data_IF_415973620506
#
_entry.id   IF_415973620506
#
_cell.length_a   1.000
_cell.length_b   1.000
_cell.length_c   1.000
_cell.angle_alpha   90.00
_cell.angle_beta   90.00
_cell.angle_gamma   90.00
#
_symmetry.space_group_name_H-M   'P 1'
#
loop_
_entity.id
_entity.type
_entity.pdbx_description
1 polymer ?
#
# COMPACT_ATOMS: atom_id res chain seq x y z
N UNK A 1 -4.11 -83.23 -85.77
CA UNK A 1 -4.74 -82.23 -85.56
C UNK A 1 -5.45 -82.88 -84.08
N UNK A 2 -4.80 -82.16 -82.97
CA UNK A 2 -5.72 -81.10 -81.28
C UNK A 2 -5.65 -82.97 -80.60
N UNK A 3 -4.72 -82.97 -79.58
CA UNK A 3 -5.23 -83.41 -78.67
C UNK A 3 -5.35 -82.14 -77.06
N UNK A 4 -7.00 -82.51 -77.37
CA UNK A 4 -7.06 -82.13 -75.52
C UNK A 4 -7.03 -82.63 -74.62
N UNK A 5 -6.16 -82.28 -73.47
CA UNK A 5 -6.28 -82.88 -72.52
C UNK A 5 -7.02 -82.15 -71.61
N UNK A 6 -7.72 -83.12 -70.89
CA UNK A 6 -8.67 -82.50 -69.79
C UNK A 6 -7.61 -81.82 -68.17
N UNK A 7 -8.18 -81.68 -67.81
CA UNK A 7 -7.14 -81.06 -66.52
C UNK A 7 -7.09 -81.58 -65.91
N UNK A 8 -6.57 -82.03 -64.55
CA UNK A 8 -6.34 -82.91 -63.61
C UNK A 8 -6.45 -82.73 -62.30
N UNK A 9 -6.98 -83.07 -61.83
CA UNK A 9 -7.45 -82.67 -59.98
C UNK A 9 -6.27 -82.23 -59.31
N UNK A 10 -5.44 -81.60 -59.31
CA UNK A 10 -4.14 -81.10 -59.17
C UNK A 10 -4.06 -79.29 -59.55
N UNK A 11 -4.54 -79.83 -61.26
CA UNK A 11 -5.06 -78.63 -61.70
C UNK A 11 -6.41 -77.50 -61.36
N UNK A 12 -7.37 -78.30 -60.72
CA UNK A 12 -8.10 -77.71 -60.15
C UNK A 12 -7.94 -77.11 -58.53
N UNK A 13 -7.11 -77.94 -57.85
CA UNK A 13 -7.05 -77.40 -56.87
C UNK A 13 -5.64 -76.18 -56.32
N UNK A 14 -4.75 -76.12 -57.58
CA UNK A 14 -4.31 -75.07 -57.83
C UNK A 14 -4.87 -73.85 -58.31
N UNK A 15 -5.89 -74.15 -59.31
CA UNK A 15 -6.36 -72.73 -59.32
C UNK A 15 -7.58 -72.45 -58.38
N UNK A 16 -7.93 -73.29 -57.39
CA UNK A 16 -8.79 -72.79 -56.40
C UNK A 16 -8.14 -71.86 -55.39
N UNK A 17 -6.69 -72.42 -55.04
CA UNK A 17 -6.13 -71.79 -53.91
C UNK A 17 -5.68 -70.45 -54.53
N UNK A 18 -5.30 -70.44 -56.07
CA UNK A 18 -5.49 -68.75 -56.38
C UNK A 18 -6.34 -67.97 -56.14
N UNK A 19 -7.77 -68.54 -56.78
CA UNK A 19 -9.11 -67.91 -56.60
C UNK A 19 -9.08 -67.36 -55.23
N UNK A 20 -8.61 -67.77 -54.38
CA UNK A 20 -9.16 -68.13 -52.77
C UNK A 20 -8.05 -66.81 -52.67
N UNK A 21 -6.60 -66.87 -53.08
CA UNK A 21 -5.85 -66.06 -52.72
C UNK A 21 -5.96 -64.56 -53.40
N UNK A 22 -6.29 -64.53 -54.52
CA UNK A 22 -6.93 -63.28 -55.19
C UNK A 22 -8.15 -63.13 -54.46
N UNK A 23 -9.00 -62.99 -53.85
CA UNK A 23 -9.94 -63.10 -53.59
C UNK A 23 -9.64 -62.03 -51.66
N UNK A 24 -8.60 -63.09 -50.93
CA UNK A 24 -8.39 -62.50 -49.72
C UNK A 24 -7.68 -61.16 -50.04
N UNK A 25 -6.61 -61.18 -50.88
CA UNK A 25 -6.03 -59.90 -51.41
C UNK A 25 -6.72 -58.98 -51.89
N UNK A 26 -7.64 -59.01 -52.36
CA UNK A 26 -8.57 -57.96 -52.65
C UNK A 26 -9.11 -57.40 -51.55
N UNK A 27 -9.98 -58.46 -50.40
CA UNK A 27 -10.60 -58.29 -49.14
C UNK A 27 -9.76 -56.64 -48.51
N UNK A 28 -8.19 -57.41 -48.59
CA UNK A 28 -7.33 -56.75 -47.58
C UNK A 28 -7.19 -55.40 -48.19
N UNK A 29 -6.78 -55.49 -49.68
CA UNK A 29 -6.97 -54.16 -50.45
C UNK A 29 -7.74 -53.14 -49.81
N UNK A 30 -8.80 -53.49 -50.27
CA UNK A 30 -10.04 -52.71 -49.85
C UNK A 30 -10.09 -52.14 -48.34
N UNK A 31 -10.11 -53.02 -47.34
CA UNK A 31 -9.94 -52.54 -45.76
C UNK A 31 -8.64 -51.80 -45.88
N UNK A 32 -7.61 -51.99 -46.26
CA UNK A 32 -6.26 -51.27 -46.59
C UNK A 32 -6.68 -49.92 -47.07
N UNK A 33 -7.59 -49.71 -48.40
CA UNK A 33 -7.54 -48.54 -49.19
C UNK A 33 -9.08 -47.81 -48.22
N UNK A 34 -9.61 -48.54 -47.53
CA UNK A 34 -10.47 -47.79 -46.94
C UNK A 34 -10.09 -47.48 -45.24
N UNK A 35 -8.75 -47.83 -44.82
CA UNK A 35 -8.06 -47.54 -43.66
C UNK A 35 -7.26 -46.44 -44.12
N UNK A 36 -7.19 -45.85 -45.13
CA UNK A 36 -6.04 -45.23 -45.48
C UNK A 36 -6.55 -43.54 -45.56
N UNK A 37 -8.16 -43.95 -46.24
CA UNK A 37 -8.86 -42.62 -45.54
C UNK A 37 -9.45 -42.45 -44.46
N UNK A 38 -8.38 -42.81 -43.32
CA UNK A 38 -8.72 -42.66 -41.72
C UNK A 38 -7.22 -42.04 -41.41
N UNK A 39 -6.57 -41.32 -40.25
CA UNK A 39 -5.40 -40.96 -40.00
C UNK A 39 -4.36 -42.45 -39.42
N UNK A 40 -3.89 -42.63 -39.73
CA UNK A 40 -2.76 -43.56 -39.30
C UNK A 40 -2.17 -44.16 -38.06
N UNK A 41 -2.62 -44.96 -37.56
CA UNK A 41 -2.81 -45.21 -36.43
C UNK A 41 -1.69 -45.47 -35.50
N UNK A 42 -1.95 -44.43 -34.24
CA UNK A 42 -0.84 -43.78 -33.44
C UNK A 42 -0.28 -42.39 -33.68
N UNK A 43 -0.98 -41.75 -34.66
CA UNK A 43 -1.32 -39.98 -35.01
C UNK A 43 -2.03 -39.64 -33.35
N UNK A 44 -0.98 -38.41 -32.99
CA UNK A 44 -1.32 -37.45 -32.13
C UNK A 44 -1.21 -36.35 -32.81
N UNK A 45 -2.24 -35.93 -32.41
CA UNK A 45 -2.60 -33.71 -33.12
C UNK A 45 -3.07 -33.23 -32.09
N UNK A 46 -1.78 -32.68 -31.49
CA UNK A 46 -2.16 -31.43 -30.02
C UNK A 46 -1.95 -32.66 -28.84
N UNK A 47 -1.12 -33.46 -28.91
CA UNK A 47 -0.99 -34.41 -27.86
C UNK A 47 -2.32 -35.83 -27.24
N UNK A 48 -3.17 -35.13 -28.71
CA UNK A 48 -4.87 -36.17 -28.44
C UNK A 48 -4.47 -37.10 -29.87
N UNK A 49 -4.91 -38.47 -29.29
CA UNK A 49 -5.15 -39.65 -30.02
C UNK A 49 -5.89 -39.63 -31.17
N UNK A 50 -5.77 -39.49 -32.70
CA UNK A 50 -6.46 -39.18 -33.52
C UNK A 50 -6.24 -40.04 -34.30
N UNK A 51 -5.49 -41.34 -34.41
CA UNK A 51 -5.14 -42.39 -35.17
C UNK A 51 -6.56 -43.25 -35.40
N UNK A 52 -6.85 -43.69 -36.69
CA UNK A 52 -8.30 -44.68 -36.72
C UNK A 52 -9.25 -43.45 -37.27
N UNK A 53 -9.42 -42.24 -36.49
CA UNK A 53 -10.38 -41.04 -36.90
C UNK A 53 -10.53 -40.73 -38.59
N UNK A 54 -11.49 -40.12 -39.06
CA UNK A 54 -11.61 -38.88 -39.90
C UNK A 54 -11.22 -37.98 -40.03
N UNK A 55 -10.90 -36.90 -40.27
CA UNK A 55 -10.82 -35.80 -40.46
C UNK A 55 -11.90 -35.23 -39.49
N UNK A 56 -13.33 -35.47 -40.27
CA UNK A 56 -14.56 -34.99 -39.38
C UNK A 56 -14.16 -35.13 -37.58
N UNK A 57 -13.88 -36.66 -37.69
CA UNK A 57 -13.93 -37.12 -36.48
C UNK A 57 -12.90 -36.24 -35.72
N UNK A 58 -11.97 -36.44 -35.79
CA UNK A 58 -10.91 -35.88 -35.76
C UNK A 58 -11.00 -34.19 -35.17
N UNK A 59 -11.96 -33.42 -36.18
CA UNK A 59 -12.22 -32.25 -35.90
C UNK A 59 -12.80 -32.22 -34.72
N UNK A 60 -13.72 -32.70 -34.53
CA UNK A 60 -14.89 -32.96 -33.35
C UNK A 60 -13.96 -33.22 -31.70
N UNK A 61 -13.39 -34.23 -31.92
CA UNK A 61 -12.36 -34.84 -30.75
C UNK A 61 -11.51 -33.52 -30.43
N UNK A 62 -10.87 -32.68 -31.15
CA UNK A 62 -10.05 -32.03 -30.64
C UNK A 62 -10.94 -30.53 -30.61
N UNK A 63 -11.68 -30.24 -30.76
CA UNK A 63 -12.74 -29.17 -30.17
C UNK A 63 -13.18 -29.14 -29.26
N UNK A 64 -13.51 -30.54 -28.63
CA UNK A 64 -14.32 -31.18 -27.71
C UNK A 64 -13.17 -31.11 -26.76
N UNK A 65 -11.89 -31.11 -26.87
CA UNK A 65 -11.10 -31.25 -25.81
C UNK A 65 -10.25 -29.91 -25.69
N UNK A 66 -10.67 -28.75 -26.84
CA UNK A 66 -9.65 -27.79 -26.44
C UNK A 66 -10.37 -26.46 -26.41
N UNK A 67 -11.69 -26.01 -26.79
CA UNK A 67 -12.84 -25.71 -26.64
C UNK A 67 -13.88 -25.48 -25.93
N UNK A 68 -14.32 -26.95 -26.02
CA UNK A 68 -15.73 -27.48 -24.65
C UNK A 68 -14.98 -27.47 -23.51
N UNK A 69 -13.97 -28.46 -23.42
CA UNK A 69 -13.63 -28.62 -22.03
C UNK A 69 -13.01 -27.66 -21.00
N UNK A 70 -13.45 -27.52 -19.98
CA UNK A 70 -12.84 -26.11 -19.05
C UNK A 70 -11.60 -26.60 -18.64
N UNK A 71 -11.24 -25.76 -18.46
CA UNK A 71 -9.81 -25.28 -17.37
C UNK A 71 -10.10 -25.20 -16.31
N UNK A 72 -9.71 -25.78 -15.16
CA UNK A 72 -9.95 -25.75 -13.91
C UNK A 72 -8.78 -24.44 -13.00
N UNK A 73 -9.39 -23.50 -12.63
CA UNK A 73 -8.54 -22.30 -11.94
C UNK A 73 -8.56 -23.10 -10.55
N UNK A 74 -7.72 -22.61 -9.59
CA UNK A 74 -7.59 -23.10 -8.27
C UNK A 74 -7.20 -21.31 -7.87
N UNK A 75 -8.19 -20.98 -6.44
CA UNK A 75 -7.97 -19.87 -6.17
C UNK A 75 -8.06 -20.16 -4.72
N UNK A 76 -6.72 -20.41 -3.85
CA UNK A 76 -6.65 -21.54 -2.50
C UNK A 76 -7.47 -22.40 -2.51
N UNK A 77 -8.52 -23.07 -1.74
CA UNK A 77 -9.27 -23.93 -1.79
C UNK A 77 -10.14 -24.19 -2.62
N UNK A 78 -10.84 -22.62 -3.30
CA UNK A 78 -12.11 -22.72 -3.88
C UNK A 78 -11.58 -23.10 -5.44
N UNK A 79 -12.33 -23.50 -6.22
CA UNK A 79 -12.36 -24.11 -7.69
C UNK A 79 -13.05 -23.37 -8.52
N UNK A 80 -12.68 -22.92 -9.91
CA UNK A 80 -13.58 -22.31 -10.79
C UNK A 80 -13.14 -22.86 -12.14
N UNK A 81 -14.28 -23.42 -12.60
CA UNK A 81 -14.16 -23.87 -14.14
C UNK A 81 -14.32 -22.78 -15.25
N UNK A 82 -13.26 -22.15 -16.26
CA UNK A 82 -13.62 -21.28 -16.63
C UNK A 82 -13.46 -22.03 -18.42
N UNK A 83 -14.37 -21.04 -19.13
CA UNK A 83 -14.19 -21.87 -20.87
C UNK A 83 -12.89 -21.26 -21.43
N UNK A 84 -12.68 -22.11 -22.48
CA UNK A 84 -11.33 -21.72 -23.03
C UNK A 84 -12.23 -20.35 -23.75
N UNK A 85 -13.35 -20.08 -24.33
CA UNK A 85 -13.53 -19.18 -25.07
C UNK A 85 -13.89 -18.04 -23.85
N UNK A 86 -13.63 -17.79 -22.87
CA UNK A 86 -13.61 -16.60 -22.08
C UNK A 86 -12.39 -16.03 -22.11
N UNK A 87 -11.31 -16.87 -22.53
CA UNK A 87 -10.19 -16.02 -22.88
C UNK A 87 -9.82 -16.13 -24.81
N UNK A 88 -10.96 -16.48 -25.59
CA UNK A 88 -11.27 -15.76 -27.06
C UNK A 88 -10.04 -17.09 -27.19
N UNK A 89 -10.08 -18.29 -26.95
CA UNK A 89 -8.93 -19.34 -27.20
C UNK A 89 -9.47 -19.83 -28.21
N UNK A 90 -8.41 -19.84 -29.63
CA UNK A 90 -8.88 -19.83 -31.05
C UNK A 90 -7.74 -21.48 -31.57
N UNK A 91 -8.92 -22.07 -32.03
CA UNK A 91 -7.42 -23.20 -32.53
C UNK A 91 -7.27 -23.53 -33.80
N UNK A 92 -6.39 -23.31 -34.33
CA UNK A 92 -5.84 -23.32 -35.93
C UNK A 92 -6.02 -24.64 -36.12
N UNK A 93 -7.29 -25.33 -36.38
CA UNK A 93 -7.66 -26.81 -36.89
C UNK A 93 -7.57 -27.19 -38.08
N UNK A 94 -7.38 -25.97 -39.07
CA UNK A 94 -6.47 -26.39 -40.41
C UNK A 94 -5.41 -26.54 -40.45
N UNK A 95 -4.44 -25.60 -40.00
CA UNK A 95 -3.08 -25.54 -40.21
C UNK A 95 -2.64 -26.78 -39.57
N UNK A 96 -3.08 -27.62 -38.52
CA UNK A 96 -3.27 -28.93 -37.91
C UNK A 96 -3.60 -30.09 -38.37
N UNK A 97 -4.42 -30.16 -38.77
CA UNK A 97 -5.20 -31.09 -39.79
C UNK A 97 -5.10 -31.54 -40.75
N UNK A 98 -4.53 -30.15 -41.71
CA UNK A 98 -3.39 -30.32 -42.56
C UNK A 98 -2.23 -30.90 -42.82
N UNK A 99 -1.70 -30.81 -41.48
CA UNK A 99 -0.32 -31.20 -41.36
C UNK A 99 0.13 -32.35 -41.03
N UNK A 100 -1.36 -33.20 -40.15
CA UNK A 100 -2.32 -34.31 -40.48
C UNK A 100 -2.30 -35.19 -41.23
N UNK A 101 -2.49 -34.50 -42.38
CA UNK A 101 -3.00 -35.43 -43.55
C UNK A 101 -1.25 -35.27 -44.55
N UNK A 102 -0.46 -34.48 -44.40
CA UNK A 102 0.43 -34.41 -45.06
C UNK A 102 0.82 -36.12 -44.42
N UNK A 103 0.91 -36.06 -43.24
CA UNK A 103 1.34 -37.39 -42.80
C UNK A 103 0.90 -39.15 -43.32
N UNK A 104 -0.89 -38.77 -43.45
CA UNK A 104 -1.58 -39.41 -44.19
C UNK A 104 -1.19 -40.00 -45.54
N UNK A 105 -0.68 -38.45 -46.35
CA UNK A 105 -0.41 -39.28 -47.56
C UNK A 105 1.26 -39.50 -48.11
N UNK A 106 2.01 -39.35 -47.48
CA UNK A 106 3.48 -39.01 -47.50
C UNK A 106 3.81 -40.74 -47.62
N UNK A 107 2.84 -41.84 -46.77
CA UNK A 107 2.98 -42.89 -46.86
C UNK A 107 3.13 -43.54 -48.40
N UNK A 108 4.12 -44.81 -49.34
CA UNK A 108 3.83 -45.27 -50.71
C UNK A 108 2.80 -46.29 -50.61
N UNK A 109 1.98 -46.22 -51.26
CA UNK A 109 0.69 -47.10 -50.78
C UNK A 109 1.11 -49.04 -50.83
N UNK A 110 1.72 -49.08 -51.91
CA UNK A 110 2.13 -50.62 -52.02
C UNK A 110 3.39 -50.92 -50.88
N UNK A 111 4.16 -49.76 -50.06
CA UNK A 111 5.29 -50.41 -49.43
C UNK A 111 4.49 -50.22 -47.98
N UNK A 112 2.95 -49.37 -47.70
CA UNK A 112 2.07 -49.56 -46.95
C UNK A 112 1.02 -50.99 -46.60
N UNK A 113 0.76 -50.98 -48.05
CA UNK A 113 -0.02 -52.10 -47.81
C UNK A 113 0.25 -53.86 -47.35
N UNK A 114 1.93 -53.70 -48.00
CA UNK A 114 3.12 -55.00 -47.62
C UNK A 114 2.99 -54.70 -46.47
N UNK A 115 3.32 -53.94 -45.38
CA UNK A 115 2.93 -53.56 -43.98
C UNK A 115 1.98 -54.19 -43.70
N UNK A 116 1.06 -53.48 -43.75
CA UNK A 116 -0.33 -54.06 -43.30
C UNK A 116 -0.86 -55.78 -43.23
N UNK A 117 -0.12 -56.22 -44.40
CA UNK A 117 -0.15 -57.48 -44.58
C UNK A 117 0.52 -58.10 -43.65
N UNK A 118 1.79 -58.13 -43.43
CA UNK A 118 2.99 -58.29 -42.25
C UNK A 118 2.78 -57.57 -40.49
N UNK A 119 1.94 -56.72 -40.72
CA UNK A 119 2.02 -56.07 -39.41
C UNK A 119 2.55 -55.00 -38.59
N UNK A 120 3.78 -54.72 -39.38
CA UNK A 120 4.84 -54.06 -39.24
C UNK A 120 3.62 -52.74 -39.01
N UNK A 121 4.19 -51.78 -37.66
CA UNK A 121 3.93 -50.70 -37.22
C UNK A 121 4.30 -49.28 -38.43
N UNK A 122 3.79 -48.68 -38.79
CA UNK A 122 4.06 -47.29 -38.92
C UNK A 122 4.36 -46.07 -38.35
N UNK A 123 5.47 -45.28 -38.70
CA UNK A 123 6.01 -44.38 -38.08
C UNK A 123 5.45 -43.13 -38.20
N UNK A 124 5.00 -42.44 -37.47
CA UNK A 124 4.15 -41.44 -37.74
C UNK A 124 4.67 -39.82 -36.36
N UNK A 125 4.77 -38.42 -37.21
CA UNK A 125 5.01 -37.52 -36.55
C UNK A 125 4.11 -37.04 -35.31
N UNK A 126 4.13 -36.77 -34.00
CA UNK A 126 2.85 -36.04 -33.74
C UNK A 126 2.93 -34.58 -34.41
N UNK A 127 1.85 -34.09 -34.18
CA UNK A 127 1.75 -32.93 -34.89
C UNK A 127 1.35 -32.01 -33.77
N UNK A 128 2.08 -30.89 -33.47
CA UNK A 128 1.88 -29.61 -32.65
C UNK A 128 1.16 -28.68 -32.52
N UNK A 129 0.42 -28.33 -31.45
CA UNK A 129 -0.95 -27.54 -31.25
C UNK A 129 -0.44 -26.32 -31.90
N UNK A 130 -1.70 -25.59 -32.46
CA UNK A 130 -1.42 -24.84 -32.68
C UNK A 130 -2.57 -23.80 -32.09
N UNK A 131 -2.81 -23.16 -31.80
CA UNK A 131 -4.04 -22.28 -30.93
C UNK A 131 -3.30 -20.34 -30.44
N UNK A 132 -4.47 -19.84 -30.31
CA UNK A 132 -3.40 -18.92 -29.81
C UNK A 132 -5.10 -17.78 -28.89
N UNK A 133 -5.06 -17.08 -28.34
CA UNK A 133 -5.60 -16.52 -27.29
C UNK A 133 -5.71 -15.11 -26.85
N UNK A 134 -6.97 -14.01 -26.70
CA UNK A 134 -6.58 -13.25 -26.40
C UNK A 134 -6.23 -12.99 -24.52
N UNK A 135 -4.98 -12.14 -24.65
CA UNK A 135 -4.03 -12.28 -23.10
C UNK A 135 -4.73 -10.67 -22.56
N UNK A 136 -5.95 -9.82 -22.52
CA UNK A 136 -6.54 -8.99 -22.19
C UNK A 136 -8.22 -9.73 -21.47
N UNK A 137 -8.37 -10.65 -22.67
CA UNK A 137 -9.61 -11.29 -22.14
C UNK A 137 -9.42 -12.26 -20.97
N UNK A 138 -8.00 -12.98 -21.48
CA UNK A 138 -7.28 -13.82 -19.95
C UNK A 138 -7.37 -12.93 -18.38
N UNK A 139 -6.87 -12.00 -18.95
CA UNK A 139 -6.24 -11.12 -17.54
C UNK A 139 -7.75 -10.40 -17.12
N UNK A 140 -8.98 -9.79 -17.96
CA UNK A 140 -10.49 -10.10 -17.27
C UNK A 140 -10.89 -11.30 -16.87
N UNK A 141 -11.22 -12.16 -16.96
CA UNK A 141 -11.25 -13.06 -16.63
C UNK A 141 -10.63 -13.59 -14.88
N UNK A 142 -9.36 -13.33 -15.40
CA UNK A 142 -8.58 -13.65 -13.76
C UNK A 142 -8.63 -12.37 -12.86
N UNK A 143 -9.13 -11.38 -13.08
CA UNK A 143 -9.90 -10.12 -12.73
C UNK A 143 -10.95 -9.92 -12.09
N UNK A 144 -11.96 -10.51 -12.35
CA UNK A 144 -13.39 -10.96 -12.16
C UNK A 144 -12.95 -12.22 -10.90
N UNK A 145 -12.32 -13.52 -10.89
CA UNK A 145 -12.38 -14.31 -10.38
C UNK A 145 -11.74 -13.36 -8.75
N UNK A 146 -10.77 -12.98 -8.83
CA UNK A 146 -10.17 -12.31 -7.97
C UNK A 146 -10.90 -10.90 -7.37
N UNK A 147 -11.90 -10.26 -8.01
CA UNK A 147 -12.96 -9.29 -7.73
C UNK A 147 -13.83 -9.85 -6.71
N UNK A 148 -14.12 -11.53 -6.94
CA UNK A 148 -15.30 -12.20 -6.11
C UNK A 148 -14.67 -12.78 -4.88
N UNK A 149 -13.19 -12.98 -4.66
CA UNK A 149 -12.42 -14.03 -3.79
C UNK A 149 -11.28 -13.30 -3.16
N UNK A 150 -11.08 -12.21 -3.32
CA UNK A 150 -9.97 -11.21 -2.40
C UNK A 150 -10.65 -10.71 -1.70
N UNK A 151 -10.37 -10.62 -0.74
CA UNK A 151 -10.42 -9.89 0.57
C UNK A 151 -10.08 -9.02 1.18
N UNK A 152 -10.72 -7.68 0.71
CA UNK A 152 -10.35 -6.36 1.00
C UNK A 152 -9.53 -6.21 2.62
N UNK A 153 -8.65 -5.52 3.01
CA UNK A 153 -7.99 -5.25 4.25
C UNK A 153 -9.09 -3.85 4.46
N UNK A 154 -8.92 -4.35 6.53
CA UNK A 154 -9.87 -3.50 7.29
C UNK A 154 -9.28 -2.24 7.41
N UNK A 155 -9.28 -1.02 7.25
CA UNK A 155 -8.26 -0.02 8.05
C UNK A 155 -8.70 0.24 9.59
N UNK A 156 -7.73 0.33 10.57
CA UNK A 156 -7.94 0.73 11.89
C UNK A 156 -8.81 1.41 12.31
N UNK A 157 -9.56 1.31 13.30
CA UNK A 157 -10.72 2.20 13.55
C UNK A 157 -10.50 2.93 15.05
N UNK A 158 -11.27 4.13 15.07
CA UNK A 158 -10.71 4.47 16.30
C UNK A 158 -12.04 4.01 17.43
N UNK A 159 -11.78 3.93 18.67
CA UNK A 159 -12.74 3.37 19.90
C UNK A 159 -13.01 4.56 20.83
N UNK A 160 -13.90 5.55 20.70
CA UNK A 160 -14.02 6.51 21.47
C UNK A 160 -14.27 6.34 22.84
N UNK A 161 -14.79 5.70 23.39
CA UNK A 161 -14.49 4.85 24.54
C UNK A 161 -13.76 4.75 25.62
N UNK A 162 -12.65 4.28 25.08
CA UNK A 162 -11.66 3.71 25.64
C UNK A 162 -10.34 4.80 25.14
N UNK A 163 -10.40 5.78 24.23
CA UNK A 163 -8.98 6.54 23.84
C UNK A 163 -8.18 5.65 22.95
N UNK A 164 -8.74 4.40 22.15
CA UNK A 164 -8.01 2.73 21.92
C UNK A 164 -8.11 3.15 19.94
N UNK A 165 -7.16 2.51 19.64
CA UNK A 165 -7.61 2.01 18.83
C UNK A 165 -7.09 0.42 18.39
N UNK A 166 -8.37 -0.03 17.39
CA UNK A 166 -8.83 -1.32 17.02
C UNK A 166 -7.97 -1.32 15.98
N UNK A 167 -6.93 -2.60 15.92
CA UNK A 167 -5.89 -2.81 15.02
C UNK A 167 -6.78 -3.14 13.27
N UNK A 168 -6.36 -2.62 12.48
CA UNK A 168 -6.93 -2.88 10.86
C UNK A 168 -6.65 -4.33 10.57
N UNK A 169 -7.31 -5.20 10.02
CA UNK A 169 -7.16 -6.45 9.63
C UNK A 169 -6.90 -6.44 8.39
N UNK A 170 -5.76 -7.39 7.95
CA UNK A 170 -5.51 -8.17 7.06
C UNK A 170 -6.29 -8.70 5.72
N UNK A 171 -5.96 -8.21 4.34
CA UNK A 171 -6.51 -8.81 3.51
C UNK A 171 -6.06 -10.04 2.93
N UNK A 172 -6.75 -10.44 1.44
CA UNK A 172 -5.63 -11.25 0.70
C UNK A 172 -6.32 -10.43 -0.68
N UNK A 173 -5.03 -10.88 -1.58
CA UNK A 173 -5.33 -10.34 -3.06
C UNK A 173 -4.41 -11.25 -4.11
N UNK A 174 -5.30 -10.95 -5.11
CA UNK A 174 -4.88 -12.32 -6.24
C UNK A 174 -3.76 -11.43 -6.72
N UNK A 175 -2.67 -12.00 -6.94
CA UNK A 175 -1.46 -11.71 -8.25
C UNK A 175 -2.06 -12.30 -8.85
N UNK A 176 -2.53 -11.41 -10.37
CA UNK A 176 -2.92 -11.51 -11.51
C UNK A 176 -1.79 -11.79 -12.14
N UNK A 177 -1.03 -11.43 -12.49
CA UNK A 177 0.57 -11.17 -13.19
C UNK A 177 1.07 -12.49 -12.75
N UNK A 178 1.48 -12.41 -11.67
CA UNK A 178 2.21 -13.54 -10.85
C UNK A 178 1.29 -15.29 -11.39
N UNK A 179 0.31 -15.13 -11.21
CA UNK A 179 -0.56 -16.07 -11.78
C UNK A 179 -0.70 -16.67 -13.31
N UNK A 180 -0.36 -15.49 -14.71
CA UNK A 180 -1.17 -15.60 -15.95
C UNK A 180 -0.24 -16.60 -16.65
N UNK A 181 0.75 -16.77 -16.20
CA UNK A 181 1.69 -17.99 -16.91
C UNK A 181 0.97 -19.26 -16.55
N UNK A 182 0.81 -19.72 -15.25
CA UNK A 182 0.02 -21.39 -14.74
C UNK A 182 -1.31 -21.21 -15.74
N UNK A 183 -1.99 -20.33 -15.94
CA UNK A 183 -3.33 -20.56 -16.25
C UNK A 183 -3.45 -20.37 -17.64
N UNK A 184 -2.40 -19.58 -18.12
CA UNK A 184 -2.13 -19.64 -19.63
C UNK A 184 -1.68 -21.22 -20.20
N UNK A 185 -0.73 -21.27 -19.39
CA UNK A 185 -0.12 -23.17 -19.84
C UNK A 185 -1.08 -24.10 -20.00
N UNK A 186 -2.54 -23.78 -18.71
CA UNK A 186 -3.25 -25.03 -18.49
C UNK A 186 -4.42 -24.82 -20.06
N UNK A 187 -4.29 -23.43 -20.67
CA UNK A 187 -4.99 -23.20 -22.08
C UNK A 187 -5.19 -24.24 -22.63
N UNK A 188 -3.44 -24.15 -23.07
CA UNK A 188 -2.46 -25.14 -23.96
C UNK A 188 -2.32 -26.50 -23.65
N UNK A 189 -3.02 -27.13 -22.80
CA UNK A 189 -2.67 -29.13 -22.25
C UNK A 189 -3.64 -29.16 -22.41
N UNK A 190 -3.55 -30.17 -22.96
CA UNK A 190 -4.30 -31.99 -23.60
C UNK A 190 -5.44 -32.48 -22.40
N UNK A 191 -4.31 -32.63 -21.36
CA UNK A 191 -4.92 -33.19 -19.97
C UNK A 191 -4.51 -32.63 -18.82
N UNK A 192 -5.15 -32.73 -17.76
CA UNK A 192 -4.77 -32.04 -16.66
C UNK A 192 -4.33 -30.29 -16.51
N UNK A 193 -5.82 -29.86 -16.75
CA UNK A 193 -6.30 -28.39 -17.39
C UNK A 193 -5.88 -27.87 -16.02
N UNK A 194 -5.83 -27.89 -15.23
CA UNK A 194 -5.69 -26.92 -13.76
C UNK A 194 -4.07 -26.09 -13.40
N UNK A 195 -4.91 -25.14 -13.13
CA UNK A 195 -3.91 -23.94 -12.69
C UNK A 195 -3.96 -22.92 -11.36
N UNK A 196 -3.01 -23.21 -10.81
CA UNK A 196 -3.27 -22.02 -9.76
C UNK A 196 -3.14 -20.47 -9.21
N UNK A 197 -3.81 -19.72 -8.54
CA UNK A 197 -3.65 -18.31 -8.54
C UNK A 197 -2.68 -18.10 -7.05
N UNK A 198 -1.65 -17.27 -7.28
CA UNK A 198 -1.37 -16.74 -6.78
C UNK A 198 -1.91 -15.51 -5.60
N UNK A 199 -1.73 -15.67 -4.65
CA UNK A 199 -2.58 -15.30 -3.59
C UNK A 199 -1.86 -14.37 -2.72
N UNK A 200 -1.69 -13.22 -2.46
CA UNK A 200 -0.77 -12.97 -1.60
C UNK A 200 -1.39 -12.04 -0.53
N UNK A 201 -1.16 -11.97 0.78
CA UNK A 201 -1.34 -10.93 2.33
C UNK A 201 -1.52 -9.93 1.74
N UNK A 202 -2.70 -8.94 2.10
CA UNK A 202 -2.84 -7.98 1.93
C UNK A 202 -2.28 -7.11 2.96
N UNK A 203 -1.90 -5.61 3.75
CA UNK A 203 -1.47 -5.28 5.07
C UNK A 203 -2.35 -3.78 4.55
N UNK A 204 -3.30 -3.98 6.04
CA UNK A 204 -3.87 -2.52 5.56
C UNK A 204 -3.32 -1.35 5.95
N UNK A 205 -3.84 -0.16 5.26
CA UNK A 205 -2.72 0.85 5.25
C UNK A 205 -2.91 1.92 6.56
N UNK A 206 -1.44 2.31 6.50
CA UNK A 206 -1.23 3.20 7.90
C UNK A 206 -2.46 3.87 8.03
N UNK A 207 -2.77 3.92 9.05
CA UNK A 207 -3.89 5.24 9.71
C UNK A 207 -3.41 6.11 9.45
N UNK A 208 -4.23 6.72 9.09
CA UNK A 208 -3.93 8.62 8.15
C UNK A 208 -4.45 9.79 9.84
N UNK A 209 -3.87 10.62 10.13
CA UNK A 209 -3.85 11.13 11.20
C UNK A 209 -5.17 11.88 11.79
N UNK A 210 -6.18 11.96 10.70
CA UNK A 210 -7.63 12.58 10.55
C UNK A 210 -8.39 11.12 11.14
N UNK A 211 -7.93 10.14 11.58
CA UNK A 211 -8.46 9.25 12.15
C UNK A 211 -8.39 9.88 13.91
N UNK A 212 -7.41 10.11 14.40
CA UNK A 212 -7.20 10.64 15.33
C UNK A 212 -8.08 11.84 15.88
N UNK A 213 -8.48 12.72 14.89
CA UNK A 213 -8.98 14.15 14.64
C UNK A 213 -10.30 14.11 15.24
N UNK A 214 -10.67 13.13 14.53
CA UNK A 214 -12.37 12.73 14.51
C UNK A 214 -12.31 12.12 16.35
N UNK A 215 -11.78 11.80 17.25
CA UNK A 215 -11.76 10.78 18.46
C UNK A 215 -11.59 12.53 19.39
N UNK A 216 -10.75 12.91 18.73
CA UNK A 216 -10.00 14.53 19.71
C UNK A 216 -10.84 15.73 19.48
N UNK A 217 -11.96 15.61 18.63
CA UNK A 217 -13.11 16.74 18.45
C UNK A 217 -14.24 16.19 18.90
N UNK A 218 -14.60 14.84 19.52
CA UNK A 218 -15.54 14.36 20.44
C UNK A 218 -15.22 14.58 21.52
N UNK A 219 -14.11 14.04 22.06
CA UNK A 219 -13.93 14.58 23.49
C UNK A 219 -13.93 15.79 23.96
N UNK A 220 -13.12 16.80 22.77
CA UNK A 220 -12.97 18.11 23.11
C UNK A 220 -14.70 18.70 23.97
N UNK A 221 -14.57 18.27 22.50
CA UNK A 221 -17.40 18.68 22.78
C UNK A 221 -17.76 18.12 23.67
N UNK A 222 -17.37 17.00 24.18
CA UNK A 222 -17.59 16.60 25.57
C UNK A 222 -17.56 17.44 26.80
N UNK A 223 -16.08 17.72 26.94
CA UNK A 223 -15.68 18.38 27.43
C UNK A 223 -16.09 19.56 27.68
N UNK A 224 -16.17 20.40 26.52
CA UNK A 224 -16.77 22.21 26.81
C UNK A 224 -18.52 22.06 27.04
N UNK A 225 -19.21 20.80 27.11
CA UNK A 225 -20.09 20.53 27.03
C UNK A 225 -20.69 20.37 28.68
N UNK A 226 -19.85 19.51 29.20
CA UNK A 226 -19.40 19.34 30.47
C UNK A 226 -19.28 19.95 31.53
N UNK A 227 -18.38 21.05 31.32
CA UNK A 227 -17.39 21.71 31.99
C UNK A 227 -17.81 23.62 31.96
N UNK A 228 -18.39 23.74 30.37
CA UNK A 228 -18.80 25.26 30.22
C UNK A 228 -17.26 25.88 29.60
N UNK A 229 -16.31 24.99 29.49
CA UNK A 229 -15.02 25.57 29.43
C UNK A 229 -14.80 25.52 27.48
N UNK A 230 -13.62 26.00 27.22
CA UNK A 230 -12.75 25.62 25.86
C UNK A 230 -11.64 25.03 26.45
N UNK A 231 -11.32 23.77 25.14
CA UNK A 231 -10.05 23.25 24.87
C UNK A 231 -9.81 23.89 23.35
N UNK A 232 -8.45 23.16 23.81
CA UNK A 232 -7.71 24.09 22.02
C UNK A 232 -6.78 22.88 21.70
N UNK A 233 -6.32 22.52 21.05
CA UNK A 233 -5.38 21.51 20.10
C UNK A 233 -4.69 21.83 19.13
N UNK A 234 -3.79 21.79 19.07
CA UNK A 234 -2.35 21.69 17.83
C UNK A 234 -1.72 20.04 17.93
N UNK A 235 -2.00 19.60 16.84
CA UNK A 235 -0.92 18.75 16.55
C UNK A 235 -0.42 18.26 15.10
N UNK A 236 0.95 18.51 14.85
CA UNK A 236 1.59 18.06 13.74
C UNK A 236 2.64 16.89 13.55
N UNK A 237 2.42 16.04 12.17
CA UNK A 237 3.10 14.79 11.73
C UNK A 237 4.36 15.91 11.61
N UNK A 238 5.63 16.11 12.30
CA UNK A 238 6.66 16.35 11.21
C UNK A 238 7.74 15.77 10.79
N UNK A 239 7.00 14.17 10.40
CA UNK A 239 8.11 13.21 9.38
C UNK A 239 7.47 13.58 7.97
N UNK A 240 5.60 13.05 8.04
CA UNK A 240 4.68 13.66 6.79
C UNK A 240 4.36 15.36 6.39
N UNK A 241 4.90 16.74 6.97
CA UNK A 241 5.22 17.74 6.90
C UNK A 241 3.98 18.44 6.32
N UNK A 242 2.94 17.71 6.34
CA UNK A 242 1.72 18.13 5.61
C UNK A 242 0.38 17.14 6.34
N UNK A 243 0.67 17.01 7.01
CA UNK A 243 -0.92 16.32 8.38
C UNK A 243 -0.89 17.02 9.34
N UNK A 244 -1.55 17.71 9.69
CA UNK A 244 -2.02 18.73 10.89
C UNK A 244 -3.28 18.32 11.45
N UNK A 245 -3.53 18.36 12.87
CA UNK A 245 -4.87 18.87 13.51
C UNK A 245 -4.59 19.91 14.01
N UNK A 246 -5.82 20.77 13.84
CA UNK A 246 -6.57 22.25 14.60
C UNK A 246 -7.58 21.70 15.15
N UNK A 247 -7.67 22.17 16.28
CA UNK A 247 -9.46 22.25 16.78
C UNK A 247 -9.00 23.15 18.11
N UNK A 248 -10.21 24.36 17.14
CA UNK A 248 -9.60 25.27 18.42
C UNK A 248 -8.60 26.22 18.69
N UNK A 249 -7.75 25.43 17.59
CA UNK A 249 -6.45 26.46 17.47
C UNK A 249 -6.00 27.27 17.55
N UNK A 250 -6.58 28.37 17.31
CA UNK A 250 -6.83 30.33 17.22
C UNK A 250 -7.77 30.61 18.61
N UNK A 251 -7.76 29.79 19.23
CA UNK A 251 -8.45 30.27 20.53
C UNK A 251 -7.28 31.07 21.23
N UNK A 252 -7.35 31.91 21.93
CA UNK A 252 -6.23 32.98 22.85
C UNK A 252 -6.34 32.47 24.06
N UNK A 253 -5.21 31.45 24.47
CA UNK A 253 -5.47 30.84 25.68
C UNK A 253 -4.10 31.71 26.77
N UNK A 254 -4.22 31.82 28.14
CA UNK A 254 -3.39 32.41 28.99
C UNK A 254 -2.32 31.50 28.69
N UNK A 255 -0.78 32.29 28.85
CA UNK A 255 0.34 31.70 28.27
C UNK A 255 1.15 31.46 29.01
N UNK A 256 0.78 31.40 30.28
CA UNK A 256 1.38 31.05 31.30
C UNK A 256 2.69 30.52 31.26
N UNK A 257 3.72 29.26 32.02
CA UNK A 257 4.97 28.55 31.89
C UNK A 257 5.04 28.70 30.41
N UNK A 258 4.22 28.02 29.57
CA UNK A 258 4.43 27.95 27.88
C UNK A 258 5.16 29.59 27.45
N UNK A 259 4.94 30.72 27.94
CA UNK A 259 5.62 31.90 27.46
C UNK A 259 7.69 31.39 28.30
N UNK A 260 7.48 30.94 28.59
CA UNK A 260 9.33 30.34 29.27
C UNK A 260 9.89 30.17 27.62
N UNK A 261 9.71 29.17 27.13
CA UNK A 261 10.09 29.04 26.02
C UNK A 261 10.62 30.03 25.14
N UNK A 262 9.57 31.18 24.06
CA UNK A 262 10.02 31.93 23.43
C UNK A 262 10.90 33.02 24.50
N UNK A 263 10.96 33.21 25.83
CA UNK A 263 12.05 33.77 26.51
C UNK A 263 13.61 33.16 26.34
N UNK A 264 13.55 31.86 26.61
CA UNK A 264 14.62 30.88 26.19
C UNK A 264 15.30 31.18 24.15
N UNK A 265 14.38 31.04 24.13
CA UNK A 265 14.78 31.01 22.42
C UNK A 265 14.97 32.90 22.11
N UNK A 266 14.59 33.75 22.83
CA UNK A 266 15.38 35.00 22.07
C UNK A 266 16.48 34.97 22.63
N UNK A 267 16.53 34.85 24.18
CA UNK A 267 18.25 34.60 24.85
C UNK A 267 19.21 33.98 24.07
N UNK A 268 18.95 32.79 23.38
CA UNK A 268 19.55 31.85 22.74
C UNK A 268 19.71 33.26 21.43
N UNK A 269 19.10 33.88 20.97
CA UNK A 269 19.41 34.51 19.39
C UNK A 269 20.15 35.62 20.01
N UNK A 270 20.34 36.28 21.25
CA UNK A 270 21.25 37.30 21.52
C UNK A 270 22.62 37.05 22.03
N UNK A 271 22.80 35.78 22.66
CA UNK A 271 24.14 35.30 22.88
C UNK A 271 24.94 35.22 21.44
N UNK A 272 25.89 35.58 21.25
CA UNK A 272 27.57 35.61 20.54
C UNK A 272 28.13 34.56 20.57
N UNK A 273 28.17 33.95 22.10
CA UNK A 273 28.87 32.92 22.75
C UNK A 273 27.99 31.86 23.27
N UNK A 274 28.79 30.61 23.95
CA UNK A 274 28.20 29.27 24.70
C UNK A 274 27.36 30.33 26.15
N UNK A 275 26.32 30.11 26.13
CA UNK A 275 26.08 30.63 28.15
C UNK A 275 27.22 30.46 28.81
N UNK A 276 27.03 31.52 29.97
CA UNK A 276 28.23 31.32 31.03
C UNK A 276 26.96 30.73 32.22
N UNK A 277 28.38 30.08 32.97
CA UNK A 277 27.68 29.41 34.04
C UNK A 277 25.84 29.66 34.29
N UNK A 278 26.17 30.75 35.06
CA UNK A 278 25.26 31.49 35.39
C UNK A 278 23.75 31.46 34.29
N UNK A 279 24.32 32.28 33.26
CA UNK A 279 23.18 32.15 32.52
C UNK A 279 22.42 30.88 31.80
N UNK A 280 23.55 29.64 31.93
CA UNK A 280 22.74 28.30 31.53
C UNK A 280 22.20 27.92 33.05
N UNK A 281 22.13 28.42 34.48
CA UNK A 281 21.36 28.12 35.29
C UNK A 281 20.35 28.91 35.32
N UNK A 282 19.74 30.21 34.64
CA UNK A 282 18.76 30.42 34.37
C UNK A 282 17.92 30.27 33.79
N UNK A 283 19.01 29.56 32.09
CA UNK A 283 17.79 28.75 31.11
C UNK A 283 17.35 27.57 32.09
N UNK A 284 18.14 26.70 32.27
CA UNK A 284 17.72 25.30 33.07
C UNK A 284 16.52 25.55 33.83
N UNK A 285 16.76 26.69 35.08
CA UNK A 285 15.58 26.82 35.48
C UNK A 285 14.44 27.31 34.93
N UNK A 286 14.55 27.90 33.62
CA UNK A 286 13.69 28.36 33.01
C UNK A 286 12.62 27.26 32.16
N UNK A 287 13.00 25.96 32.01
CA UNK A 287 12.72 25.15 31.25
C UNK A 287 12.72 24.08 31.97
N UNK A 288 13.24 23.53 32.38
CA UNK A 288 12.95 22.19 33.62
C UNK A 288 11.88 21.72 34.27
N UNK A 289 11.19 21.72 35.78
CA UNK A 289 9.99 21.09 35.80
C UNK A 289 10.05 22.14 37.01
N UNK A 290 10.59 23.57 37.21
CA UNK A 290 10.91 24.41 38.45
C UNK A 290 9.98 25.33 38.28
N UNK A 291 9.32 25.56 39.45
CA UNK A 291 8.00 26.61 39.39
C UNK A 291 8.82 28.08 39.60
N UNK A 292 9.80 28.58 40.11
CA UNK A 292 10.09 29.60 39.85
C UNK A 292 10.39 30.56 38.91
N UNK A 293 9.69 31.71 38.62
CA UNK A 293 9.89 32.70 37.62
C UNK A 293 11.23 33.52 37.63
N UNK A 294 12.37 33.43 39.16
CA UNK A 294 13.11 33.73 38.77
C UNK A 294 14.28 33.74 37.93
N UNK A 295 14.07 32.45 37.34
CA UNK A 295 15.12 32.34 35.70
C UNK A 295 14.49 32.77 34.80
N UNK A 296 13.27 33.07 34.45
CA UNK A 296 12.93 33.62 33.04
C UNK A 296 13.19 35.17 33.45
N UNK A 297 12.72 35.55 34.79
CA UNK A 297 12.88 37.17 35.01
C UNK A 297 14.23 37.51 34.66
N UNK A 298 14.95 36.91 34.60
CA UNK A 298 17.02 37.34 34.86
C UNK A 298 16.73 37.05 33.38
N UNK A 299 16.75 36.28 32.38
CA UNK A 299 16.94 36.12 31.36
C UNK A 299 15.67 37.73 30.57
N UNK A 300 14.83 37.81 31.00
CA UNK A 300 14.38 39.08 30.65
C UNK A 300 14.92 40.12 30.43
N UNK A 301 15.88 40.32 31.82
CA UNK A 301 16.59 41.54 32.14
C UNK A 301 17.82 41.51 31.22
N UNK A 302 18.42 40.56 30.89
CA UNK A 302 19.42 40.11 30.03
C UNK A 302 18.89 40.43 28.51
N UNK A 303 17.61 39.90 27.89
CA UNK A 303 17.42 40.57 26.94
C UNK A 303 17.04 41.68 26.75
N UNK A 304 16.72 42.38 27.89
CA UNK A 304 16.50 43.98 27.79
C UNK A 304 18.09 44.87 27.46
N UNK A 305 19.30 44.01 27.90
CA UNK A 305 20.41 44.74 27.56
C UNK A 305 20.75 46.09 29.11
N UNK A 306 19.59 45.84 29.91
CA UNK A 306 19.48 46.77 30.93
C UNK A 306 18.29 46.08 31.91
N UNK A 307 18.49 47.34 33.11
CA UNK A 307 17.74 46.52 34.29
C UNK A 307 16.18 47.09 34.37
N UNK A 308 15.54 46.49 32.64
CA UNK A 308 14.54 46.89 32.43
C UNK A 308 13.80 44.99 31.58
N UNK A 309 12.98 44.32 32.65
CA UNK A 309 12.78 43.07 32.39
C UNK A 309 11.63 43.66 31.66
N UNK A 310 11.01 44.24 31.71
CA UNK A 310 9.17 44.67 30.81
C UNK A 310 10.30 45.27 29.28
N UNK A 311 10.77 46.12 29.36
CA UNK A 311 11.07 45.81 27.85
C UNK A 311 12.12 44.38 27.32
N UNK A 312 12.25 43.82 28.33
CA UNK A 312 12.65 42.26 27.67
C UNK A 312 11.88 41.82 27.24
N UNK A 313 10.37 41.76 27.99
CA UNK A 313 9.35 40.52 27.62
C UNK A 313 7.93 41.44 26.66
N UNK A 314 8.49 43.40 25.74
CA UNK A 314 8.16 43.47 24.37
C UNK A 314 9.34 42.79 23.51
N UNK A 315 10.73 42.81 23.55
CA UNK A 315 11.38 42.58 22.39
C UNK A 315 11.14 40.95 22.49
N UNK A 316 10.62 40.02 23.65
CA UNK A 316 10.38 38.73 23.19
C UNK A 316 8.71 38.53 21.87
N UNK A 317 8.33 39.08 22.71
CA UNK A 317 6.85 39.42 22.25
C UNK A 317 7.18 40.16 20.25
N UNK A 318 8.19 41.19 20.35
CA UNK A 318 8.20 41.04 18.83
C UNK A 318 9.39 40.42 18.26
N UNK A 319 9.81 39.34 18.66
CA UNK A 319 10.09 38.03 18.08
C UNK A 319 9.30 37.43 17.55
N UNK A 320 7.99 36.76 18.72
CA UNK A 320 7.16 36.45 18.46
C UNK A 320 6.61 36.58 16.75
N UNK A 321 6.15 38.03 17.08
CA UNK A 321 5.46 38.75 15.49
C UNK A 321 6.33 38.57 14.24
N UNK A 322 7.73 38.66 14.20
CA UNK A 322 8.95 38.41 13.27
C UNK A 322 8.46 37.01 12.79
N UNK A 323 8.66 36.14 13.96
CA UNK A 323 8.21 34.75 13.78
C UNK A 323 7.02 34.35 12.67
N UNK A 324 5.76 35.44 12.98
CA UNK A 324 4.34 35.31 12.23
C UNK A 324 3.28 34.30 13.32
N UNK A 325 4.38 34.31 14.85
CA UNK A 325 3.23 34.01 15.69
C UNK A 325 2.22 34.88 16.35
N UNK A 326 1.61 35.49 16.08
CA UNK A 326 0.95 36.66 15.88
C UNK A 326 0.41 37.31 17.14
N UNK A 327 -0.60 35.65 17.61
CA UNK A 327 -1.39 35.61 18.96
C UNK A 327 -0.48 35.62 20.34
N UNK A 328 1.29 35.01 20.23
CA UNK A 328 1.77 35.22 21.27
C UNK A 328 2.86 36.22 21.38
N UNK A 329 2.39 36.50 22.38
CA UNK A 329 2.90 37.92 23.47
C UNK A 329 3.11 37.56 24.95
N UNK A 330 4.24 38.47 25.73
CA UNK A 330 4.09 38.61 26.96
C UNK A 330 4.56 40.08 26.62
N UNK A 331 4.05 40.56 27.75
CA UNK A 331 3.81 42.33 28.14
C UNK A 331 4.58 42.81 29.78
N UNK A 332 4.94 41.78 30.39
CA UNK A 332 5.03 42.30 31.89
C UNK A 332 6.11 40.49 32.14
N UNK A 333 6.97 41.30 32.97
CA UNK A 333 7.27 40.34 33.55
C UNK A 333 6.80 39.31 34.38
N UNK A 334 7.22 37.80 34.96
CA UNK A 334 6.42 37.36 35.89
C UNK A 334 6.17 37.83 37.31
N UNK A 335 4.95 37.66 38.13
CA UNK A 335 5.04 38.01 38.93
C UNK A 335 4.97 39.31 39.64
N UNK A 336 4.24 40.08 38.13
CA UNK A 336 4.39 42.02 38.22
C UNK A 336 2.93 42.08 38.10
N UNK A 337 2.48 43.11 39.00
CA UNK A 337 1.10 43.68 38.48
C UNK A 337 1.14 44.78 37.50
N UNK A 338 0.12 44.30 36.94
CA UNK A 338 0.00 45.48 35.78
C UNK A 338 0.01 47.22 36.00
N UNK A 339 0.84 47.89 36.12
CA UNK A 339 0.86 49.22 36.36
C UNK A 339 -0.23 49.79 35.83
N UNK A 340 -0.73 51.15 36.22
CA UNK A 340 -2.15 51.72 35.67
C UNK A 340 -1.81 52.25 34.28
N UNK A 341 -2.74 52.21 33.27
CA UNK A 341 -2.36 52.46 31.85
C UNK A 341 -1.50 51.68 30.75
N UNK A 342 -1.67 50.56 31.65
CA UNK A 342 -0.41 48.99 30.96
C UNK A 342 -1.63 48.87 29.66
N UNK A 343 -1.06 49.19 28.57
CA UNK A 343 -1.78 48.58 27.17
C UNK A 343 -1.84 46.78 26.69
N UNK A 344 -3.14 46.28 26.38
CA UNK A 344 -3.30 45.87 26.63
C UNK A 344 -2.79 44.96 24.62
N UNK A 345 -1.93 43.98 24.44
CA UNK A 345 -1.87 43.87 23.01
C UNK A 345 -3.44 43.22 22.15
N UNK A 346 -3.55 43.99 21.02
CA UNK A 346 -4.47 43.25 20.33
C UNK A 346 -4.32 42.12 19.22
N UNK A 347 -4.41 41.17 19.21
CA UNK A 347 -4.33 40.13 18.42
C UNK A 347 -5.52 39.24 18.10
N UNK A 348 -5.15 38.82 16.19
CA UNK A 348 -6.35 38.87 15.47
C UNK A 348 -7.27 37.21 16.94
N UNK A 349 -6.51 36.66 17.41
CA UNK A 349 -7.59 35.65 18.51
C UNK A 349 -8.05 36.57 19.24
N UNK A 350 -7.48 37.52 20.19
CA UNK A 350 -7.99 38.02 21.21
C UNK A 350 -8.99 39.38 20.67
N UNK A 351 -9.37 39.50 19.44
CA UNK A 351 -9.88 40.85 19.15
C UNK A 351 -11.39 40.30 18.65
N UNK A 352 -11.99 38.84 18.78
CA UNK A 352 -13.18 38.49 18.19
C UNK A 352 -14.32 38.74 19.18
N UNK A 353 -15.30 38.77 18.37
CA UNK A 353 -16.88 39.47 19.62
C UNK A 353 -16.86 38.99 20.73
N UNK A 354 -16.78 37.63 20.99
CA UNK A 354 -17.05 36.76 21.94
C UNK A 354 -16.03 35.86 21.86
N UNK A 355 -15.25 36.23 23.09
CA UNK A 355 -14.24 35.30 23.68
C UNK A 355 -14.48 34.24 24.77
N UNK A 356 -14.63 32.92 24.45
CA UNK A 356 -14.57 31.67 24.79
C UNK A 356 -13.69 31.66 26.14
N UNK A 357 -12.72 31.79 26.16
CA UNK A 357 -11.78 32.04 27.47
C UNK A 357 -11.23 33.03 28.01
N UNK A 358 -11.16 32.94 28.94
CA UNK A 358 -10.65 34.33 29.75
C UNK A 358 -9.42 34.43 30.45
N UNK A 359 -8.43 34.37 29.00
CA UNK A 359 -7.13 34.60 29.04
C UNK A 359 -6.51 35.70 29.82
N UNK A 360 -5.08 35.63 30.27
CA UNK A 360 -4.55 37.00 30.99
C UNK A 360 -4.56 37.92 29.85
N UNK A 361 -3.75 39.04 30.13
CA UNK A 361 -4.45 40.28 29.22
C UNK A 361 -2.91 40.55 29.02
N UNK A 362 -1.93 40.23 29.24
CA UNK A 362 -0.77 40.45 29.22
C UNK A 362 0.52 39.33 28.83
N UNK A 363 0.01 38.03 28.97
CA UNK A 363 0.46 36.58 28.14
C UNK A 363 -0.52 36.31 28.11
N UNK A 364 -0.12 35.89 26.56
CA UNK A 364 -1.04 34.91 25.86
C UNK A 364 -0.08 34.25 24.60
N UNK A 365 -0.88 33.13 24.31
CA UNK A 365 -0.44 32.22 23.00
C UNK A 365 -1.68 31.69 22.79
N UNK A 366 -1.43 30.89 21.70
CA UNK A 366 -2.78 29.88 20.67
C UNK A 366 -1.83 28.65 20.83
N UNK A 367 -2.93 27.43 20.69
CA UNK A 367 -2.19 26.03 20.61
C UNK A 367 -1.34 25.98 18.96
N UNK A 368 -1.69 26.81 18.34
CA UNK A 368 -1.42 26.76 16.81
C UNK A 368 -0.14 27.25 16.70
N UNK A 369 -0.22 28.78 17.33
CA UNK A 369 1.24 29.27 17.69
C UNK A 369 2.45 29.09 17.72
N UNK A 370 2.20 27.86 19.28
CA UNK A 370 3.05 27.35 20.31
C UNK A 370 3.31 25.96 19.23
N UNK A 371 2.30 25.44 18.94
CA UNK A 371 2.79 24.21 18.06
C UNK A 371 3.48 24.55 17.12
N UNK A 372 3.08 25.80 15.91
CA UNK A 372 4.20 26.20 15.05
C UNK A 372 6.14 26.68 15.65
N UNK A 373 5.81 27.02 16.60
CA UNK A 373 6.88 27.35 17.59
C UNK A 373 7.61 26.03 17.80
N UNK A 374 7.01 25.55 18.07
CA UNK A 374 7.39 23.77 18.48
C UNK A 374 8.45 23.10 17.17
N UNK A 375 7.72 23.45 16.14
CA UNK A 375 7.80 22.72 14.86
C UNK A 375 9.15 23.28 14.66
N UNK A 376 9.11 24.50 14.63
CA UNK A 376 10.14 25.52 14.15
C UNK A 376 11.30 25.06 14.70
N UNK A 377 11.49 24.94 15.98
CA UNK A 377 12.60 24.81 17.01
C UNK A 377 12.79 23.17 17.11
N UNK A 378 12.23 22.41 16.67
CA UNK A 378 12.52 20.85 16.03
C UNK A 378 13.17 20.96 14.51
N UNK A 379 12.98 21.60 13.53
CA UNK A 379 13.52 21.29 12.22
C UNK A 379 14.77 22.24 12.57
N UNK A 380 14.78 23.37 13.49
CA UNK A 380 16.62 24.14 13.64
C UNK A 380 17.23 22.79 13.95
N UNK A 381 16.75 22.20 15.00
CA UNK A 381 17.55 21.16 16.11
C UNK A 381 18.01 20.08 15.01
N UNK A 382 17.43 19.82 13.89
CA UNK A 382 17.20 18.57 13.23
C UNK A 382 18.21 19.25 12.06
N UNK A 383 18.77 20.37 12.09
CA UNK A 383 19.56 20.74 10.86
C UNK A 383 18.84 21.21 9.37
N UNK A 384 17.59 20.72 9.22
CA UNK A 384 16.57 20.95 8.11
C UNK A 384 16.21 22.13 7.57
N UNK A 385 17.30 23.01 8.39
CA UNK A 385 16.30 24.35 8.21
C UNK A 385 15.24 24.54 8.80
N UNK A 386 14.94 25.77 8.17
CA UNK A 386 13.31 26.15 8.68
C UNK A 386 13.35 27.79 9.02
N UNK A 387 11.93 27.85 9.40
CA UNK A 387 11.24 29.87 10.04
C UNK A 387 12.49 30.34 10.60
N UNK A 388 13.18 29.82 11.74
CA UNK A 388 13.99 30.16 12.57
C UNK A 388 15.59 31.06 11.67
N UNK A 389 16.29 29.65 10.85
CA UNK A 389 16.99 30.36 10.41
C UNK A 389 16.68 31.01 8.95
N UNK A 390 15.54 31.26 8.45
CA UNK A 390 15.13 31.90 7.42
C UNK A 390 14.92 33.53 7.42
N UNK A 391 14.46 33.30 9.20
CA UNK A 391 14.05 34.91 10.02
C UNK A 391 15.27 35.43 10.17
N UNK A 392 16.10 34.61 11.27
CA UNK A 392 17.01 35.31 12.12
C UNK A 392 18.42 35.11 11.44
N UNK A 393 18.82 34.53 10.09
CA UNK A 393 19.75 34.81 9.49
C UNK A 393 21.07 33.92 10.09
N UNK A 394 20.87 33.19 10.73
CA UNK A 394 21.98 32.33 11.74
C UNK A 394 22.50 32.77 12.99
N UNK A 395 21.14 33.70 13.99
CA UNK A 395 21.39 34.11 14.97
C UNK A 395 20.68 32.79 15.99
N UNK A 396 20.55 32.24 15.31
CA UNK A 396 19.88 30.98 16.08
C UNK A 396 20.28 29.86 15.65
N UNK A 397 21.08 28.78 16.11
CA UNK A 397 22.21 27.67 15.23
C UNK A 397 21.68 26.61 15.79
N UNK A 398 21.70 25.00 15.39
CA UNK A 398 21.26 24.31 15.24
C UNK A 398 21.21 23.76 17.04
N UNK A 399 23.03 24.04 17.42
CA UNK A 399 23.14 23.37 18.64
C UNK A 399 22.33 24.10 19.69
N UNK A 400 21.73 25.26 19.51
CA UNK A 400 20.98 26.21 20.39
C UNK A 400 19.66 25.46 21.09
N UNK A 401 18.76 25.08 19.10
CA UNK A 401 17.38 24.79 19.30
C UNK A 401 17.63 23.36 20.07
N UNK A 402 18.52 21.87 19.83
CA UNK A 402 19.29 21.42 20.19
C UNK A 402 19.09 21.01 21.94
N UNK A 403 19.72 22.43 22.24
CA UNK A 403 19.68 22.70 23.70
C UNK A 403 18.80 23.08 23.73
N UNK A 404 17.65 23.93 23.93
CA UNK A 404 16.14 23.75 24.45
C UNK A 404 15.33 22.50 24.59
N UNK A 405 15.91 21.90 23.42
CA UNK A 405 14.92 20.76 23.26
C UNK A 405 15.59 19.71 24.58
N UNK A 406 16.89 19.67 24.96
CA UNK A 406 17.64 18.94 26.13
C UNK A 406 16.95 19.32 27.09
N UNK A 407 16.66 20.86 27.48
CA UNK A 407 16.21 21.41 28.71
C UNK A 407 14.67 21.16 29.11
N UNK A 408 13.80 20.91 27.99
CA UNK A 408 12.32 20.63 27.90
C UNK A 408 12.67 19.05 28.14
N UNK A 409 13.54 18.25 27.83
CA UNK A 409 13.47 16.78 28.19
C UNK A 409 13.61 16.94 29.98
N UNK A 410 14.09 17.46 30.35
CA UNK A 410 14.26 17.47 31.74
C UNK A 410 12.83 18.17 32.58
N UNK A 411 11.91 18.53 32.11
CA UNK A 411 10.75 18.96 32.49
C UNK A 411 9.97 17.27 32.57
N UNK A 412 10.14 16.91 34.21
CA UNK A 412 9.38 15.53 34.30
C UNK A 412 8.51 15.96 35.35
N UNK A 413 7.09 16.03 34.95
CA UNK A 413 6.67 15.96 36.60
C UNK A 413 5.43 14.72 36.38
N UNK A 414 5.42 13.49 35.36
CA UNK A 414 4.81 12.12 35.33
C UNK A 414 3.09 12.21 35.43
N UNK A 415 3.03 13.45 34.95
CA UNK A 415 1.69 13.90 34.47
C UNK A 415 1.40 14.67 32.35
N UNK A 416 0.28 14.69 32.90
CA UNK A 416 -0.04 15.28 31.65
C UNK A 416 0.06 14.48 30.26
N UNK A 417 1.19 14.97 28.92
CA UNK A 417 1.63 14.54 27.93
C UNK A 417 2.05 13.37 27.76
N UNK A 418 2.84 13.34 28.98
CA UNK A 418 3.69 12.12 29.96
C UNK A 418 3.00 10.84 29.99
N UNK A 419 1.94 11.08 30.34
CA UNK A 419 0.62 9.61 30.45
C UNK A 419 0.58 8.98 29.54
N UNK A 420 0.19 10.15 28.63
CA UNK A 420 -0.40 9.60 27.54
C UNK A 420 0.47 8.87 25.60
N UNK A 421 1.89 8.58 26.30
CA UNK A 421 2.94 8.30 25.73
C UNK A 421 3.49 6.99 25.99
N UNK A 422 4.25 5.74 25.61
CA UNK A 422 4.71 4.69 25.47
C UNK A 422 6.00 5.45 26.76
N UNK A 423 6.38 4.70 27.17
CA UNK A 423 7.89 5.27 28.44
C UNK A 423 8.78 5.31 27.97
N UNK A 424 9.31 4.68 26.36
CA UNK A 424 10.31 4.85 25.92
C UNK A 424 10.25 5.60 24.92
N UNK A 425 9.42 6.67 24.63
CA UNK A 425 8.91 8.19 24.12
C UNK A 425 9.61 8.89 24.33
N UNK A 426 10.63 9.95 24.25
CA UNK A 426 10.75 10.97 25.02
C UNK A 426 10.44 11.86 24.55
N UNK A 427 10.01 12.84 26.06
CA UNK A 427 8.78 13.60 25.65
C UNK A 427 9.42 15.21 26.09
N UNK A 428 9.90 15.92 25.14
CA UNK A 428 10.43 17.70 25.39
C UNK A 428 8.73 17.82 25.75
N UNK A 429 8.69 18.75 27.15
CA UNK A 429 7.52 19.17 27.02
C UNK A 429 7.78 20.94 27.87
N UNK A 430 6.92 21.70 28.06
CA UNK A 430 6.74 22.49 29.24
C UNK A 430 4.98 22.69 29.32
N UNK A 431 4.68 22.54 30.56
CA UNK A 431 3.46 22.76 31.42
C UNK A 431 2.82 23.78 32.13
N UNK A 432 2.09 24.41 31.81
CA UNK A 432 1.64 25.49 32.56
C UNK A 432 -0.17 25.48 33.59
N UNK A 433 0.02 25.76 34.61
CA UNK A 433 -1.55 25.60 34.96
C UNK A 433 -1.75 26.77 36.19
N UNK A 434 -3.01 26.93 35.96
CA UNK A 434 -3.49 28.20 36.88
C UNK A 434 -5.26 27.60 37.78
N UNK A 435 -5.38 28.38 38.25
CA UNK A 435 -6.60 27.63 39.28
C UNK A 435 -7.92 27.36 38.37
N UNK A 436 -8.26 27.85 37.22
CA UNK A 436 -8.79 27.70 36.22
C UNK A 436 -8.78 26.47 34.94
N UNK A 437 -7.71 25.57 35.38
CA UNK A 437 -7.06 24.27 34.31
C UNK A 437 -7.44 23.46 34.16
N UNK A 438 -7.86 22.23 33.47
CA UNK A 438 -8.66 21.13 34.07
C UNK A 438 -7.99 20.15 33.24
#
# INVERSE_FOLDING_TARGET
MNRRSSPGAGQWFTVTILVAATIFLLIKLFQYASLRGNYPTGLTVAGVNVGGLSREEATDVLTNRYIEAPVLIYHGQDRFEISPSDAEFELDLEAMLSRADIERTQQDFWAGFWGFLWGTPVEVSPVELSATHNREALRRVLGDIAALMDQPTQPAQPVPDTFSFQYGETGTVTNVDASFADVEGALYRASNREARLVVEPSSPDRPQINLLTRLLVNSLQDYEQITGGAGSMFVMDLNAGVDEIAINADLPMSGMDLLKLPIVLETYRLLDQEPTLTQAGWISSTLSADLSNEGANQLLRFIAGQDDPKLGAELVTQTMQRLGLVNTFITLPYDTEPPAGTTRPSTPANSVEDLRTLPNPYMQTTAEDMGTLLSMLYYCAEGKGGTLMAVFEGDVTQTECQTILAFMLQDKIGSLIEEGVPTETAVAHRHGWISDTH
#
